data_IF_812229185011
#
_entry.id   IF_812229185011
#
_cell.length_a   1.000
_cell.length_b   1.000
_cell.length_c   1.000
_cell.angle_alpha   90.00
_cell.angle_beta   90.00
_cell.angle_gamma   90.00
#
_symmetry.space_group_name_H-M   'P 1'
#
loop_
_entity.id
_entity.type
_entity.pdbx_description
1 polymer ?
#
# COMPACT_ATOMS: atom_id res chain seq x y z
N UNK A 1 -21.27 -5.92 -17.51
CA UNK A 1 -21.78 -6.77 -18.56
C UNK A 1 -20.46 -7.99 -18.42
N UNK A 2 -20.73 -9.21 -18.73
CA UNK A 2 -20.02 -10.03 -18.57
C UNK A 2 -19.76 -10.93 -19.76
N UNK A 3 -18.46 -11.01 -20.62
CA UNK A 3 -17.99 -11.66 -21.71
C UNK A 3 -17.24 -13.13 -21.86
N UNK A 4 -18.17 -14.03 -22.39
CA UNK A 4 -17.67 -15.49 -22.19
C UNK A 4 -16.49 -15.46 -23.72
N UNK A 5 -15.77 -15.96 -23.49
CA UNK A 5 -14.93 -16.68 -24.69
C UNK A 5 -13.90 -17.50 -23.90
N UNK A 6 -13.73 -18.59 -25.41
CA UNK A 6 -12.59 -19.30 -24.61
C UNK A 6 -11.50 -19.10 -24.87
N UNK A 7 -10.73 -19.77 -24.24
CA UNK A 7 -8.92 -19.71 -24.81
C UNK A 7 -8.56 -20.57 -24.48
N UNK A 8 -7.55 -21.30 -25.71
CA UNK A 8 -6.54 -22.26 -25.84
C UNK A 8 -5.05 -22.10 -25.33
N UNK A 9 -4.68 -22.77 -24.65
CA UNK A 9 -3.24 -22.88 -24.23
C UNK A 9 -2.23 -22.89 -25.40
N UNK A 10 -1.28 -22.06 -26.05
CA UNK A 10 -0.37 -22.19 -27.19
C UNK A 10 0.57 -23.06 -26.38
N UNK A 11 0.77 -23.61 -25.35
CA UNK A 11 1.58 -25.35 -25.18
C UNK A 11 0.81 -26.27 -25.05
N UNK A 12 0.20 -26.79 -24.51
CA UNK A 12 -0.40 -27.62 -23.74
C UNK A 12 -1.92 -28.24 -24.54
N UNK A 13 -2.43 -26.90 -25.37
CA UNK A 13 -4.29 -27.35 -26.13
C UNK A 13 -5.62 -26.90 -24.96
N UNK A 14 -4.49 -27.19 -24.03
CA UNK A 14 -6.14 -26.93 -22.93
C UNK A 14 -6.89 -25.64 -23.20
N UNK A 15 -8.30 -26.35 -23.25
CA UNK A 15 -9.31 -24.89 -23.29
C UNK A 15 -10.28 -24.55 -22.40
N UNK A 16 -10.34 -23.40 -21.72
CA UNK A 16 -10.57 -22.63 -20.27
C UNK A 16 -11.74 -21.62 -21.01
N UNK A 17 -12.96 -22.03 -20.70
CA UNK A 17 -13.71 -20.76 -20.83
C UNK A 17 -13.56 -19.47 -19.78
N UNK A 18 -13.35 -18.13 -20.35
CA UNK A 18 -13.00 -17.11 -19.71
C UNK A 18 -14.49 -16.42 -19.68
N UNK A 19 -15.05 -15.81 -18.23
CA UNK A 19 -15.67 -15.14 -17.93
C UNK A 19 -15.83 -13.81 -17.55
N UNK A 20 -15.14 -12.95 -18.35
CA UNK A 20 -14.28 -11.56 -18.37
C UNK A 20 -15.65 -10.73 -18.01
N UNK A 21 -15.73 -10.03 -16.53
CA UNK A 21 -16.79 -9.18 -15.92
C UNK A 21 -15.90 -7.70 -16.63
N UNK A 22 -16.66 -6.66 -17.20
CA UNK A 22 -16.21 -6.07 -17.51
C UNK A 22 -16.20 -4.55 -16.57
N UNK A 23 -15.36 -3.84 -16.22
CA UNK A 23 -15.22 -2.62 -15.59
C UNK A 23 -14.78 -1.42 -16.08
N UNK A 24 -14.98 -0.65 -15.35
CA UNK A 24 -14.31 0.81 -15.59
C UNK A 24 -12.89 1.34 -16.06
N UNK A 25 -12.23 0.31 -15.53
CA UNK A 25 -10.40 0.26 -15.65
C UNK A 25 -10.12 -0.06 -17.40
N UNK A 26 -9.54 1.05 -17.77
CA UNK A 26 -9.54 1.15 -19.36
C UNK A 26 -8.25 -0.19 -19.81
N UNK A 27 -7.43 -0.50 -19.01
CA UNK A 27 -5.97 -1.75 -18.94
C UNK A 27 -6.06 -2.40 -18.08
N UNK A 28 -6.50 -3.72 -18.02
CA UNK A 28 -6.74 -4.34 -16.97
C UNK A 28 -5.89 -5.97 -17.51
N UNK A 29 -4.32 -6.18 -16.83
CA UNK A 29 -3.72 -6.96 -17.19
C UNK A 29 -4.75 -8.65 -16.91
N UNK A 30 -4.32 -9.36 -16.97
CA UNK A 30 -4.51 -10.77 -17.19
C UNK A 30 -3.81 -11.82 -17.22
N UNK A 31 -4.18 -12.31 -15.60
CA UNK A 31 -3.09 -13.63 -15.49
C UNK A 31 -4.15 -14.78 -15.16
N UNK A 32 -4.09 -15.70 -16.17
CA UNK A 32 -5.32 -17.22 -16.05
C UNK A 32 -4.05 -18.27 -16.43
N UNK A 33 -4.23 -18.90 -14.92
CA UNK A 33 -3.37 -20.17 -14.78
C UNK A 33 -4.11 -21.53 -15.47
N UNK A 34 -2.77 -22.04 -16.51
CA UNK A 34 -3.56 -23.18 -17.45
C UNK A 34 -3.84 -24.62 -16.49
N UNK A 35 -4.67 -25.21 -17.00
CA UNK A 35 -4.75 -26.24 -15.79
C UNK A 35 -3.98 -27.87 -16.27
N UNK A 36 -4.21 -27.19 -17.62
CA UNK A 36 -2.96 -28.94 -18.05
C UNK A 36 -1.64 -28.53 -17.92
N UNK A 37 -0.90 -27.40 -18.27
CA UNK A 37 0.51 -27.57 -17.32
C UNK A 37 0.95 -26.67 -17.18
N UNK A 38 -0.05 -25.65 -16.03
CA UNK A 38 0.76 -25.33 -15.41
C UNK A 38 0.87 -23.72 -15.17
N UNK A 39 1.54 -23.45 -16.45
CA UNK A 39 1.60 -21.98 -16.87
C UNK A 39 1.16 -21.33 -16.82
N UNK A 40 1.19 -19.58 -16.53
CA UNK A 40 0.16 -18.84 -16.40
C UNK A 40 0.22 -17.96 -18.04
N UNK A 41 -1.13 -17.92 -18.30
CA UNK A 41 -1.39 -17.50 -19.65
C UNK A 41 -1.52 -15.69 -19.22
N UNK A 42 -0.67 -14.82 -19.95
CA UNK A 42 -0.80 -13.25 -19.96
C UNK A 42 -1.56 -13.32 -20.92
N UNK A 43 -2.46 -11.99 -20.34
CA UNK A 43 -3.05 -11.39 -21.41
C UNK A 43 -3.52 -9.68 -21.09
N UNK A 44 -4.18 -8.75 -21.68
CA UNK A 44 -4.75 -8.01 -21.10
C UNK A 44 -5.96 -7.91 -21.93
N UNK A 45 -7.08 -7.41 -20.67
CA UNK A 45 -8.58 -6.36 -21.54
C UNK A 45 -8.12 -4.89 -21.28
N UNK A 46 -8.33 -4.78 -22.54
CA UNK A 46 -8.54 -3.31 -23.01
C UNK A 46 -10.06 -2.77 -23.24
N UNK A 47 -10.47 -1.84 -22.41
CA UNK A 47 -11.80 -0.98 -22.80
C UNK A 47 -11.55 -0.20 -23.47
N UNK A 48 -12.61 0.33 -24.43
CA UNK A 48 -13.02 1.20 -25.69
C UNK A 48 -13.51 1.86 -25.33
N UNK A 49 -13.29 3.05 -24.29
CA UNK A 49 -14.38 3.65 -24.10
C UNK A 49 -15.58 4.67 -25.19
N UNK A 50 -15.17 4.92 -26.49
CA UNK A 50 -15.55 5.77 -27.43
C UNK A 50 -16.56 4.75 -28.37
N UNK A 51 -16.72 3.78 -28.51
CA UNK A 51 -17.11 2.64 -29.26
C UNK A 51 -17.69 1.14 -28.48
N UNK A 52 -18.00 1.91 -26.66
CA UNK A 52 -18.36 0.60 -26.01
C UNK A 52 -17.99 -0.66 -26.47
N UNK A 53 -16.84 -0.80 -27.06
CA UNK A 53 -15.86 -1.90 -27.34
C UNK A 53 -14.96 -2.63 -26.34
N UNK A 54 -13.86 -3.95 -26.57
CA UNK A 54 -13.48 -4.50 -25.71
C UNK A 54 -12.36 -5.24 -26.75
N UNK A 55 -11.04 -5.08 -26.27
CA UNK A 55 -10.07 -6.38 -26.51
C UNK A 55 -9.56 -6.89 -25.65
N UNK A 56 -9.71 -8.33 -25.91
CA UNK A 56 -9.07 -9.45 -25.30
C UNK A 56 -8.09 -9.94 -26.43
N UNK A 57 -6.32 -9.78 -25.71
CA UNK A 57 -5.33 -10.36 -25.96
C UNK A 57 -4.20 -11.13 -25.27
N UNK A 58 -4.09 -12.39 -25.55
CA UNK A 58 -3.21 -12.99 -24.90
C UNK A 58 -1.83 -13.21 -25.46
N UNK A 59 -0.84 -13.41 -24.78
CA UNK A 59 0.79 -13.55 -25.46
C UNK A 59 1.15 -15.14 -25.94
N UNK A 60 0.79 -15.80 -24.68
CA UNK A 60 0.77 -17.39 -24.68
C UNK A 60 -0.73 -18.19 -24.79
N UNK A 61 -1.16 -17.72 -25.40
CA UNK A 61 -2.87 -18.33 -25.54
C UNK A 61 -3.72 -17.60 -26.78
N UNK A 62 -4.46 -18.28 -27.37
CA UNK A 62 -5.29 -17.94 -28.54
C UNK A 62 -6.76 -17.55 -28.18
N UNK A 63 -7.71 -16.98 -28.57
CA UNK A 63 -8.81 -17.02 -28.62
C UNK A 63 -9.60 -17.87 -29.62
N UNK A 64 -10.20 -18.78 -29.12
CA UNK A 64 -10.78 -20.33 -30.42
C UNK A 64 -12.17 -19.60 -29.97
N UNK A 65 -13.60 -20.00 -31.29
CA UNK A 65 -14.86 -20.02 -31.75
C UNK A 65 -15.49 -21.04 -30.69
N UNK A 66 -16.53 -21.15 -30.16
CA UNK A 66 -17.73 -21.77 -29.52
C UNK A 66 -17.50 -23.31 -30.42
N UNK A 67 -17.57 -23.07 -31.82
CA UNK A 67 -17.44 -24.04 -32.12
C UNK A 67 -16.33 -25.20 -32.61
N UNK A 68 -15.14 -24.68 -31.93
CA UNK A 68 -13.42 -25.15 -32.23
C UNK A 68 -13.90 -26.24 -30.84
N UNK A 69 -14.34 -26.78 -29.99
CA UNK A 69 -14.44 -27.35 -29.18
C UNK A 69 -14.47 -27.47 -28.17
N UNK A 70 -15.43 -28.24 -26.81
CA UNK A 70 -15.54 -27.78 -25.43
C UNK A 70 -14.57 -27.42 -24.92
N UNK A 71 -14.78 -26.49 -24.06
CA UNK A 71 -13.67 -25.96 -22.43
C UNK A 71 -13.63 -26.91 -21.53
N UNK A 72 -12.54 -27.41 -21.31
CA UNK A 72 -12.33 -28.29 -19.80
C UNK A 72 -12.63 -27.67 -18.52
N UNK A 73 -12.33 -26.18 -18.53
CA UNK A 73 -11.97 -25.34 -17.35
C UNK A 73 -13.00 -24.48 -17.29
N UNK A 74 -13.36 -23.26 -16.42
CA UNK A 74 -13.85 -22.59 -16.51
C UNK A 74 -13.37 -21.23 -15.12
N UNK A 75 -13.16 -20.21 -15.44
CA UNK A 75 -12.24 -19.13 -14.78
C UNK A 75 -13.34 -17.83 -14.63
N UNK A 76 -13.57 -17.05 -13.76
CA UNK A 76 -13.98 -15.72 -14.06
C UNK A 76 -12.85 -14.84 -13.80
N UNK A 77 -12.81 -13.84 -14.79
CA UNK A 77 -11.81 -12.47 -14.88
C UNK A 77 -12.50 -11.40 -14.30
N UNK A 78 -11.82 -10.22 -13.71
CA UNK A 78 -12.19 -9.26 -13.33
C UNK A 78 -10.81 -8.36 -13.04
N UNK A 79 -10.87 -7.52 -13.02
CA UNK A 79 -9.49 -6.06 -12.95
C UNK A 79 -10.19 -5.63 -11.21
N UNK A 80 -11.25 -5.35 -11.54
CA UNK A 80 -11.80 -4.59 -10.09
C UNK A 80 -12.50 -5.28 -8.29
N UNK A 81 -12.54 -7.09 -9.12
CA UNK A 81 -12.95 -7.46 -7.76
C UNK A 81 -12.03 -9.07 -7.95
N UNK A 82 -12.56 -9.73 -6.57
CA UNK A 82 -12.04 -11.22 -6.65
C UNK A 82 -12.71 -11.70 -7.58
N UNK A 83 -12.09 -12.78 -7.90
CA UNK A 83 -12.89 -13.98 -8.92
C UNK A 83 -13.20 -14.99 -8.10
N UNK A 84 -13.86 -16.22 -9.18
CA UNK A 84 -13.65 -17.13 -8.40
C UNK A 84 -12.57 -17.97 -8.75
N UNK A 85 -11.89 -19.17 -8.49
CA UNK A 85 -10.71 -19.67 -8.89
C UNK A 85 -11.18 -20.50 -10.19
N UNK A 86 -10.50 -21.34 -10.57
CA UNK A 86 -10.93 -22.17 -11.98
C UNK A 86 -11.14 -23.29 -11.60
N UNK A 87 -12.19 -23.56 -12.14
CA UNK A 87 -12.90 -25.05 -11.77
C UNK A 87 -13.15 -25.75 -13.04
N UNK A 88 -13.41 -27.03 -12.99
CA UNK A 88 -13.74 -27.65 -14.08
C UNK A 88 -15.27 -27.14 -14.76
N UNK A 89 -14.86 -27.30 -16.22
CA UNK A 89 -15.79 -26.77 -16.72
C UNK A 89 -17.52 -27.46 -16.37
N UNK A 90 -18.11 -27.39 -16.23
CA UNK A 90 -19.78 -27.40 -15.76
C UNK A 90 -20.78 -26.18 -16.29
N UNK A 91 -21.44 -26.98 -17.51
CA UNK A 91 -22.41 -25.83 -17.86
C UNK A 91 -23.42 -24.37 -16.82
N UNK A 92 -22.70 -23.90 -16.60
CA UNK A 92 -23.36 -22.56 -15.30
C UNK A 92 -24.24 -22.17 -16.09
N UNK A 93 -26.00 -22.08 -15.61
CA UNK A 93 -26.75 -21.81 -16.20
C UNK A 93 -26.93 -19.75 -15.36
N UNK A 94 -25.98 -19.65 -14.44
CA UNK A 94 -26.00 -18.64 -13.37
C UNK A 94 -25.24 -16.94 -14.56
N UNK A 95 -26.46 -16.34 -14.66
CA UNK A 95 -26.00 -15.20 -15.78
C UNK A 95 -25.17 -13.96 -14.85
N UNK A 96 -25.24 -14.00 -13.48
CA UNK A 96 -24.72 -13.41 -12.92
C UNK A 96 -23.13 -13.91 -11.55
N UNK A 97 -21.91 -13.23 -12.09
CA UNK A 97 -20.69 -13.56 -11.15
C UNK A 97 -21.15 -13.79 -10.03
N UNK A 98 -20.54 -14.95 -9.08
CA UNK A 98 -21.23 -14.91 -7.66
C UNK A 98 -19.86 -14.08 -6.77
N UNK A 99 -19.00 -13.01 -7.50
CA UNK A 99 -18.55 -12.39 -7.15
C UNK A 99 -19.48 -11.15 -6.76
N UNK A 100 -20.21 -11.11 -7.62
CA UNK A 100 -21.25 -9.85 -8.13
C UNK A 100 -22.54 -9.95 -6.82
N UNK A 101 -22.86 -10.90 -7.03
CA UNK A 101 -23.42 -11.64 -5.70
C UNK A 101 -22.79 -11.49 -4.32
N UNK A 102 -21.89 -11.97 -3.90
CA UNK A 102 -20.98 -11.77 -3.08
C UNK A 102 -20.89 -9.98 -2.61
N UNK A 103 -20.87 -9.13 -3.49
CA UNK A 103 -20.76 -7.81 -3.21
C UNK A 103 -22.12 -7.10 -2.95
N UNK A 104 -22.80 -7.90 -3.57
CA UNK A 104 -24.47 -7.01 -3.39
C UNK A 104 -25.35 -7.95 -2.49
N UNK A 105 -25.06 -8.76 -1.83
CA UNK A 105 -25.51 -9.54 -1.10
C UNK A 105 -24.73 -9.22 0.24
N UNK A 106 -23.25 -9.30 0.45
CA UNK A 106 -22.74 -9.29 1.65
C UNK A 106 -22.27 -7.37 2.24
N UNK A 107 -21.83 -7.13 1.07
CA UNK A 107 -21.71 -5.39 1.46
C UNK A 107 -23.12 -4.92 1.37
N UNK A 108 -23.94 -4.88 1.39
CA UNK A 108 -24.87 -4.40 1.41
C UNK A 108 -25.56 -4.78 3.01
N UNK A 109 -25.64 -6.50 3.20
CA UNK A 109 -25.94 -6.56 4.65
C UNK A 109 -25.43 -6.28 5.93
N UNK A 110 -23.72 -6.16 5.69
CA UNK A 110 -23.13 -5.78 6.81
C UNK A 110 -22.14 -4.26 6.48
N UNK A 111 -22.70 -3.56 5.65
CA UNK A 111 -22.13 -2.13 5.65
C UNK A 111 -23.04 -1.47 5.57
N UNK A 112 -24.16 -1.68 5.28
CA UNK A 112 -25.30 -0.96 4.62
C UNK A 112 -25.53 -0.59 3.22
N UNK A 113 -26.69 0.03 2.45
CA UNK A 113 -26.84 0.03 1.32
C UNK A 113 -26.02 0.96 0.52
N UNK A 114 -25.41 1.76 0.96
CA UNK A 114 -24.54 2.81 0.03
C UNK A 114 -23.29 2.20 -0.43
N UNK A 115 -22.71 1.94 0.47
CA UNK A 115 -21.01 0.57 0.73
C UNK A 115 -20.90 0.61 -0.87
N UNK A 116 -21.75 0.31 -1.93
CA UNK A 116 -21.46 0.04 -3.06
C UNK A 116 -21.20 1.56 -3.95
N UNK A 117 -21.83 2.28 -3.81
CA UNK A 117 -21.83 3.49 -4.40
C UNK A 117 -20.69 4.03 -3.99
N UNK A 118 -20.32 4.00 -2.44
CA UNK A 118 -19.02 5.03 -2.24
C UNK A 118 -17.78 4.16 -2.77
N UNK A 119 -17.93 2.92 -2.70
CA UNK A 119 -16.98 1.72 -3.45
C UNK A 119 -16.68 2.46 -4.93
N UNK A 120 -18.05 2.78 -5.93
CA UNK A 120 -18.07 3.40 -7.27
C UNK A 120 -17.76 4.75 -7.31
N UNK A 121 -17.90 5.20 -6.18
CA UNK A 121 -17.50 7.16 -6.01
C UNK A 121 -16.10 7.08 -5.81
N UNK A 122 -15.32 6.05 -4.63
CA UNK A 122 -14.38 6.58 -5.11
C UNK A 122 -13.38 5.60 -5.74
N UNK A 123 -14.00 5.10 -6.23
CA UNK A 123 -13.40 3.76 -7.45
C UNK A 123 -13.31 5.03 -8.93
N UNK A 124 -13.82 5.26 -9.07
CA UNK A 124 -13.98 6.58 -10.32
C UNK A 124 -13.08 7.49 -9.94
N UNK A 125 -12.85 8.09 -8.73
CA UNK A 125 -11.97 9.09 -8.48
C UNK A 125 -10.62 8.40 -8.59
N UNK A 126 -10.24 7.56 -8.53
CA UNK A 126 -9.05 6.84 -8.29
C UNK A 126 -8.78 6.65 -9.63
N UNK A 127 -9.06 6.63 -10.68
CA UNK A 127 -8.78 6.25 -12.34
C UNK A 127 -8.23 7.63 -13.04
N UNK A 128 -8.77 8.40 -12.68
CA UNK A 128 -8.89 9.60 -13.75
C UNK A 128 -7.78 10.33 -13.64
N UNK A 129 -7.36 10.64 -12.39
CA UNK A 129 -5.77 11.92 -11.95
C UNK A 129 -4.86 11.34 -11.52
N UNK A 130 -4.61 10.06 -11.22
CA UNK A 130 -3.90 9.20 -9.93
C UNK A 130 -2.41 9.38 -11.13
N UNK A 131 -2.18 9.11 -12.11
CA UNK A 131 -0.85 9.17 -12.87
C UNK A 131 -0.47 10.38 -13.11
N UNK A 132 -1.07 11.73 -13.16
CA UNK A 132 -0.39 13.08 -13.39
C UNK A 132 0.05 13.61 -11.85
N UNK A 133 -1.01 12.85 -10.96
CA UNK A 133 -0.58 13.44 -9.44
C UNK A 133 0.39 12.98 -9.03
N UNK A 134 0.77 11.68 -9.54
CA UNK A 134 1.71 10.30 -9.03
C UNK A 134 3.00 11.24 -9.65
N UNK A 135 3.34 11.33 -11.03
CA UNK A 135 4.47 12.47 -11.33
C UNK A 135 4.38 13.54 -11.39
N UNK A 136 3.90 14.78 -10.72
CA UNK A 136 4.02 15.62 -10.08
C UNK A 136 4.72 15.71 -8.85
N UNK A 137 4.17 14.40 -7.79
CA UNK A 137 5.05 14.35 -6.36
C UNK A 137 5.97 13.63 -7.04
N UNK A 138 6.08 12.93 -8.10
CA UNK A 138 7.82 12.56 -8.38
C UNK A 138 8.37 13.69 -8.77
N UNK A 139 8.20 14.63 -9.73
CA UNK A 139 9.35 15.72 -9.83
C UNK A 139 9.08 16.60 -8.80
N UNK A 140 8.32 16.82 -8.11
CA UNK A 140 8.71 17.59 -6.72
C UNK A 140 9.36 16.69 -5.99
N UNK A 141 9.42 15.63 -5.63
CA UNK A 141 10.49 14.97 -4.83
C UNK A 141 11.78 15.10 -5.39
N UNK A 142 11.79 15.03 -6.38
CA UNK A 142 13.19 15.17 -7.33
C UNK A 142 14.04 15.96 -6.98
N UNK A 143 12.85 17.30 -7.52
CA UNK A 143 13.43 18.69 -7.30
C UNK A 143 14.06 19.01 -5.63
N UNK A 144 13.38 18.38 -4.92
CA UNK A 144 13.57 18.53 -3.73
C UNK A 144 14.61 17.91 -3.40
N UNK A 145 14.97 16.49 -3.64
CA UNK A 145 15.74 16.38 -3.39
C UNK A 145 17.68 16.31 -4.15
N UNK A 146 17.45 17.59 -5.12
CA UNK A 146 18.42 17.68 -5.73
C UNK A 146 18.90 19.84 -5.09
N UNK A 147 17.65 20.01 -4.28
CA UNK A 147 18.09 21.49 -3.66
C UNK A 147 17.59 22.24 -4.46
N UNK A 148 16.31 22.05 -5.60
CA UNK A 148 16.20 23.18 -6.92
C UNK A 148 14.54 23.74 -6.09
N UNK A 149 15.01 24.82 -5.05
CA UNK A 149 13.69 25.32 -4.32
C UNK A 149 13.25 26.22 -4.56
N UNK A 150 14.02 26.55 -6.03
CA UNK A 150 13.29 27.96 -6.97
C UNK A 150 12.39 27.37 -7.80
N UNK A 151 12.90 26.33 -8.56
CA UNK A 151 11.69 25.46 -9.80
C UNK A 151 10.83 24.97 -8.52
N UNK A 152 10.95 24.18 -7.47
CA UNK A 152 10.17 23.54 -6.56
C UNK A 152 8.84 25.29 -6.04
N UNK A 153 9.46 26.21 -6.01
CA UNK A 153 8.38 27.27 -6.00
C UNK A 153 7.60 27.60 -7.28
N UNK A 154 8.15 27.52 -8.25
CA UNK A 154 7.36 28.08 -9.51
C UNK A 154 6.22 26.48 -9.49
N UNK A 155 6.55 25.43 -9.80
CA UNK A 155 5.92 24.03 -9.18
C UNK A 155 4.61 24.50 -8.63
N UNK A 156 4.91 24.76 -7.16
CA UNK A 156 3.77 25.02 -5.99
C UNK A 156 2.94 26.22 -6.55
N UNK A 157 3.80 27.22 -7.29
CA UNK A 157 2.53 28.46 -7.32
C UNK A 157 1.46 27.94 -8.42
N UNK A 158 1.98 27.22 -9.01
CA UNK A 158 1.13 26.79 -10.41
C UNK A 158 -0.16 26.46 -9.41
N UNK A 159 -0.26 25.83 -8.29
CA UNK A 159 -1.34 25.52 -7.51
C UNK A 159 -2.46 26.45 -7.11
N UNK A 160 -3.39 26.42 -7.62
CA UNK A 160 -4.33 28.20 -6.81
C UNK A 160 -4.10 27.99 -5.32
N UNK A 161 -4.18 26.80 -4.58
CA UNK A 161 -3.99 27.14 -3.35
C UNK A 161 -2.97 27.88 -2.76
N UNK A 162 -2.01 27.77 -3.51
CA UNK A 162 -0.46 28.11 -3.22
C UNK A 162 -0.48 29.35 -3.75
N UNK A 163 -1.06 29.92 -4.54
CA UNK A 163 -0.82 30.89 -5.46
C UNK A 163 0.39 32.25 -4.87
N UNK A 164 -0.08 32.60 -3.53
CA UNK A 164 0.14 33.15 -2.04
C UNK A 164 1.84 33.30 -2.22
N UNK A 165 2.34 32.20 -2.48
CA UNK A 165 3.83 31.50 -2.35
C UNK A 165 4.66 32.67 -3.46
N UNK A 166 3.70 32.80 -5.09
CA UNK A 166 4.51 34.21 -5.77
C UNK A 166 4.72 35.10 -4.83
N UNK A 167 4.67 35.93 -3.98
CA UNK A 167 4.70 36.94 -3.30
C UNK A 167 5.65 36.71 -1.78
N UNK A 168 6.03 35.21 -1.38
CA UNK A 168 6.46 35.11 -0.53
C UNK A 168 8.75 35.33 -1.32
N UNK A 169 8.87 35.79 0.03
CA UNK A 169 10.34 36.35 -0.49
C UNK A 169 11.37 34.76 -0.91
N UNK A 170 12.40 34.94 -1.37
CA UNK A 170 13.44 33.25 -2.23
C UNK A 170 13.95 32.98 -0.61
N UNK A 171 13.51 33.46 0.57
CA UNK A 171 14.10 32.95 1.82
C UNK A 171 13.63 31.16 1.70
N UNK A 172 14.88 30.49 1.62
CA UNK A 172 14.23 28.98 2.00
C UNK A 172 13.46 28.01 2.97
N UNK A 173 13.95 28.56 4.32
CA UNK A 173 12.99 28.13 5.13
C UNK A 173 11.80 28.12 4.61
N UNK A 174 11.11 29.01 4.33
CA UNK A 174 9.86 29.15 3.99
C UNK A 174 9.13 28.72 2.62
N UNK A 175 10.18 28.06 1.99
CA UNK A 175 10.04 27.56 0.47
C UNK A 175 9.83 25.84 0.83
N UNK A 176 10.73 26.11 2.00
CA UNK A 176 11.27 24.32 2.37
C UNK A 176 9.69 23.79 3.22
N UNK A 177 9.23 24.81 4.18
CA UNK A 177 8.18 24.62 5.27
C UNK A 177 6.83 24.45 3.71
N UNK A 178 6.48 24.98 2.89
CA UNK A 178 5.42 25.09 1.98
C UNK A 178 5.34 24.33 0.59
N UNK A 179 6.93 23.78 0.57
CA UNK A 179 6.68 22.54 -0.04
C UNK A 179 6.63 20.81 0.63
N UNK A 180 6.76 21.40 2.32
CA UNK A 180 6.34 20.27 2.95
C UNK A 180 4.41 20.16 2.94
N UNK A 181 3.79 21.05 2.86
CA UNK A 181 2.51 21.44 2.50
C UNK A 181 2.16 20.97 1.21
N UNK A 182 2.37 21.26 0.21
CA UNK A 182 2.66 20.80 -0.88
C UNK A 182 2.41 19.56 -1.38
N UNK A 183 3.22 19.11 -0.78
CA UNK A 183 3.70 17.01 -0.28
C UNK A 183 2.66 16.22 0.08
N UNK A 184 2.10 17.46 0.95
CA UNK A 184 0.96 16.91 1.91
C UNK A 184 -0.27 16.71 1.49
N UNK A 185 -0.36 17.47 0.84
CA UNK A 185 -1.85 17.60 0.04
C UNK A 185 -2.27 17.34 -1.27
N UNK A 186 -1.40 17.15 -2.48
CA UNK A 186 -0.56 15.95 -3.46
C UNK A 186 -0.76 14.78 -3.28
N UNK A 187 0.04 14.10 -1.79
CA UNK A 187 -0.12 13.24 -1.30
C UNK A 187 -1.58 12.20 -0.44
N UNK A 188 -1.67 13.32 0.15
CA UNK A 188 -3.21 12.69 1.25
C UNK A 188 -4.70 12.99 -0.14
N UNK A 189 -4.62 13.56 -0.88
CA UNK A 189 -5.46 13.26 -2.02
C UNK A 189 -4.90 11.95 -2.88
N UNK A 190 -3.87 11.53 -3.04
CA UNK A 190 -4.07 10.11 -3.68
C UNK A 190 -4.57 9.02 -2.83
N UNK A 191 -3.64 9.63 -1.60
CA UNK A 191 -3.30 8.90 -0.66
C UNK A 191 -5.32 8.04 0.02
N UNK A 192 -5.59 9.24 0.29
CA UNK A 192 -7.40 9.29 0.80
C UNK A 192 -8.33 8.64 0.14
N UNK A 193 -7.87 8.19 -1.78
CA UNK A 193 -8.55 7.75 -2.55
C UNK A 193 -8.40 6.72 -2.26
N UNK A 194 -7.46 6.00 -2.15
CA UNK A 194 -6.96 4.58 -2.05
C UNK A 194 -7.03 4.13 -0.56
N UNK A 195 -7.32 4.76 0.25
CA UNK A 195 -7.87 4.24 1.65
C UNK A 195 -9.00 4.31 2.66
N UNK A 196 -9.54 3.64 3.42
CA UNK A 196 -10.88 3.76 3.99
C UNK A 196 -11.55 5.19 4.45
N UNK A 197 -12.33 5.14 4.98
CA UNK A 197 -12.91 6.95 5.51
C UNK A 197 -12.04 6.93 7.01
N UNK A 198 -11.86 6.20 7.53
CA UNK A 198 -11.02 6.34 8.93
C UNK A 198 -9.09 7.02 8.88
N UNK A 199 -8.67 6.85 7.48
CA UNK A 199 -7.56 7.31 7.19
C UNK A 199 -7.24 8.61 7.79
N UNK A 200 -8.31 9.47 7.33
CA UNK A 200 -8.00 10.98 8.13
C UNK A 200 -7.93 10.93 9.37
N UNK A 201 -8.94 10.17 9.75
CA UNK A 201 -8.78 10.08 11.35
C UNK A 201 -7.65 9.78 12.34
N UNK A 202 -6.60 8.30 11.27
CA UNK A 202 -6.07 8.04 12.35
C UNK A 202 -4.57 8.72 11.41
N UNK A 203 -4.26 9.47 10.72
CA UNK A 203 -3.34 10.72 10.64
C UNK A 203 -3.74 11.83 11.22
N UNK A 204 -4.49 11.97 11.72
CA UNK A 204 -4.99 12.95 12.47
C UNK A 204 -4.21 12.52 14.21
N UNK A 205 -4.33 11.63 14.39
CA UNK A 205 -4.17 11.02 15.43
C UNK A 205 -2.44 10.77 15.57
N UNK A 206 -1.90 10.33 14.00
CA UNK A 206 -0.49 10.17 14.45
C UNK A 206 -0.18 11.73 14.35
N UNK A 207 -0.58 12.95 14.56
CA UNK A 207 -0.17 14.22 14.01
C UNK A 207 -0.18 14.85 15.74
N UNK A 208 -1.04 14.93 16.39
CA UNK A 208 -1.58 14.28 17.60
C UNK A 208 -0.50 13.79 18.57
N UNK A 209 0.33 12.41 18.16
CA UNK A 209 0.91 11.65 18.94
C UNK A 209 2.19 12.37 18.79
N UNK A 210 3.04 13.09 17.15
CA UNK A 210 4.21 13.49 17.41
C UNK A 210 4.35 14.94 17.85
N UNK A 211 2.67 15.59 18.07
CA UNK A 211 2.88 16.73 18.85
C UNK A 211 3.22 17.15 20.51
N UNK A 212 3.38 15.30 20.91
CA UNK A 212 3.51 15.17 22.25
C UNK A 212 4.87 15.08 22.47
N UNK A 213 5.67 15.15 21.65
CA UNK A 213 6.93 14.80 21.58
C UNK A 213 7.62 16.56 21.84
N UNK A 214 7.52 17.33 21.64
CA UNK A 214 7.27 19.04 21.28
C UNK A 214 7.23 19.26 23.29
N UNK A 215 6.79 18.45 23.96
CA UNK A 215 7.02 18.97 25.49
C UNK A 215 8.24 18.24 25.80
N UNK A 216 9.61 17.91 25.31
CA UNK A 216 10.58 18.28 25.23
C UNK A 216 11.54 18.95 23.98
N UNK A 217 11.51 20.23 23.07
CA UNK A 217 11.50 20.64 22.38
C UNK A 217 13.20 20.26 22.18
N UNK A 218 14.29 20.58 23.08
CA UNK A 218 15.45 20.40 22.60
C UNK A 218 16.12 18.99 22.70
N UNK A 219 15.47 17.96 23.35
CA UNK A 219 15.61 16.58 23.09
C UNK A 219 15.27 15.95 21.64
N UNK A 220 14.09 16.59 21.33
CA UNK A 220 13.75 16.28 20.04
C UNK A 220 14.77 16.83 19.19
N UNK A 221 14.73 17.86 19.12
CA UNK A 221 15.76 18.52 18.09
C UNK A 221 17.25 18.01 18.38
N UNK A 222 17.69 17.90 19.20
CA UNK A 222 18.75 17.00 19.30
C UNK A 222 18.83 15.86 18.48
N UNK A 223 17.81 14.91 18.52
CA UNK A 223 16.99 13.54 18.08
C UNK A 223 17.46 13.91 16.64
N UNK A 224 16.50 15.22 16.23
CA UNK A 224 16.35 15.00 14.60
C UNK A 224 17.45 15.11 13.76
N UNK A 225 18.43 16.24 14.31
CA UNK A 225 19.92 16.81 14.34
C UNK A 225 20.78 15.39 13.88
N UNK A 226 21.01 15.00 15.01
CA UNK A 226 21.84 13.64 15.02
C UNK A 226 21.49 12.61 13.80
N UNK A 227 20.26 12.40 13.55
CA UNK A 227 20.13 11.25 12.80
C UNK A 227 19.64 11.85 11.59
N UNK A 228 19.77 13.17 11.18
CA UNK A 228 19.45 14.57 9.81
C UNK A 228 19.68 12.93 8.64
N UNK A 229 20.37 12.71 8.49
CA UNK A 229 20.87 12.08 7.22
C UNK A 229 20.30 10.52 6.84
N UNK A 230 20.18 10.37 7.71
CA UNK A 230 19.02 8.94 8.15
C UNK A 230 17.40 9.31 8.10
N UNK A 231 17.28 10.13 8.55
CA UNK A 231 15.91 10.31 8.48
C UNK A 231 15.67 10.78 6.71
N UNK A 232 16.34 11.72 6.56
CA UNK A 232 15.94 12.04 4.60
C UNK A 232 16.14 10.64 3.67
N UNK A 233 17.25 10.03 4.04
CA UNK A 233 17.46 8.26 3.93
C UNK A 233 16.09 7.47 3.34
N UNK A 234 15.50 7.38 4.63
CA UNK A 234 14.96 6.58 5.08
C UNK A 234 13.39 7.29 4.70
N UNK A 235 13.31 8.75 4.61
CA UNK A 235 11.95 8.88 3.80
C UNK A 235 12.13 8.97 2.41
N UNK A 236 13.53 9.05 1.56
CA UNK A 236 13.32 8.79 0.49
C UNK A 236 13.01 7.36 0.09
N UNK A 237 13.49 6.39 0.55
CA UNK A 237 13.68 4.58 0.58
C UNK A 237 11.86 4.73 0.54
N UNK A 238 11.29 4.96 1.65
CA UNK A 238 9.75 5.06 1.64
C UNK A 238 9.29 5.50 0.75
N UNK A 239 9.48 6.80 -0.07
CA UNK A 239 8.55 7.16 -1.04
C UNK A 239 8.99 6.49 -2.07
N UNK A 240 9.93 5.74 -2.32
CA UNK A 240 9.86 4.58 -3.51
C UNK A 240 9.43 3.32 -3.32
N UNK A 241 9.27 3.16 -1.97
CA UNK A 241 8.56 1.82 -1.70
C UNK A 241 6.58 2.14 -2.51
N UNK A 242 6.43 3.34 -1.65
CA UNK A 242 4.98 3.77 -1.92
C UNK A 242 5.06 3.89 -3.75
N UNK A 243 6.12 4.71 -4.47
CA UNK A 243 5.55 4.53 -6.10
C UNK A 243 5.64 2.88 -6.45
N UNK A 244 6.38 2.06 -6.22
CA UNK A 244 6.17 0.62 -6.55
C UNK A 244 4.59 0.20 -6.51
N UNK A 245 3.92 0.93 -5.69
CA UNK A 245 2.49 -0.05 -4.99
C UNK A 245 1.85 0.93 -5.94
N UNK A 246 2.19 2.28 -6.20
CA UNK A 246 0.84 3.22 -6.89
C UNK A 246 1.16 2.57 -8.71
N UNK A 247 2.13 2.52 -9.15
CA UNK A 247 2.50 2.12 -9.96
C UNK A 247 1.93 0.98 -10.33
N UNK A 248 1.36 0.10 -9.70
CA UNK A 248 1.07 -1.17 -9.84
C UNK A 248 -0.41 -1.15 -9.25
N UNK A 249 -0.70 -0.26 -8.82
CA UNK A 249 -2.55 0.20 -7.92
C UNK A 249 -3.82 -0.92 -8.76
N UNK A 250 -3.27 -0.74 -10.14
CA UNK A 250 -4.40 -1.52 -11.44
C UNK A 250 -4.83 -2.72 -10.85
N UNK A 251 -3.17 -3.28 -10.72
CA UNK A 251 -3.24 -5.10 -10.63
C UNK A 251 -3.78 -5.14 -9.10
N UNK A 252 -3.75 -4.02 -7.85
CA UNK A 252 -4.18 -4.30 -6.69
C UNK A 252 -5.62 -4.12 -6.31
N UNK A 253 -6.47 -3.68 -6.95
CA UNK A 253 -7.74 -2.94 -7.05
C UNK A 253 -8.92 -4.00 -6.52
N UNK A 254 -8.66 -5.40 -6.71
CA UNK A 254 -9.32 -6.55 -6.31
C UNK A 254 -9.03 -6.67 -4.80
N UNK A 255 -8.25 -6.05 -4.61
CA UNK A 255 -8.03 -6.29 -2.73
C UNK A 255 -8.02 -5.06 -2.30
N UNK A 256 -8.17 -3.49 -2.87
CA UNK A 256 -8.95 -2.44 -2.65
C UNK A 256 -10.37 -2.92 -1.99
N UNK A 257 -11.22 -3.31 -3.21
CA UNK A 257 -12.45 -3.57 -2.99
C UNK A 257 -12.99 -4.69 -1.96
N UNK A 258 -12.10 -5.42 -1.35
CA UNK A 258 -12.01 -6.13 -0.05
C UNK A 258 -12.49 -5.45 1.41
N UNK A 259 -11.90 -3.71 1.38
CA UNK A 259 -12.16 -3.20 2.50
C UNK A 259 -13.76 -2.66 2.95
N UNK A 260 -14.43 -2.74 1.62
CA UNK A 260 -16.36 -2.36 1.38
C UNK A 260 -16.51 -3.86 1.91
N UNK A 261 -16.15 -4.89 1.62
CA UNK A 261 -16.95 -5.85 1.92
C UNK A 261 -17.06 -6.61 3.50
N UNK A 262 -16.40 -6.00 3.99
CA UNK A 262 -16.72 -5.91 5.70
C UNK A 262 -15.53 -7.00 6.59
N UNK A 263 -15.82 -7.08 7.50
CA UNK A 263 -14.97 -8.42 8.27
C UNK A 263 -15.48 -9.62 7.91
N UNK A 264 -14.04 -10.33 7.29
CA UNK A 264 -14.17 -11.78 6.74
C UNK A 264 -13.78 -12.72 6.92
N UNK A 265 -14.32 -14.04 7.66
CA UNK A 265 -13.25 -15.14 8.19
C UNK A 265 -12.36 -15.75 7.30
N UNK A 266 -10.96 -16.00 7.49
CA UNK A 266 -9.88 -16.33 7.05
C UNK A 266 -10.11 -16.97 5.59
N UNK A 267 -11.25 -18.11 5.83
CA UNK A 267 -11.79 -19.56 4.71
C UNK A 267 -12.68 -18.89 4.12
N UNK A 268 -13.41 -17.53 3.96
CA UNK A 268 -13.99 -17.15 2.98
C UNK A 268 -12.85 -17.09 1.68
N UNK A 269 -11.55 -16.67 1.54
CA UNK A 269 -10.80 -16.44 0.85
C UNK A 269 -9.95 -17.78 -0.03
N UNK A 270 -10.52 -18.66 0.71
CA UNK A 270 -9.57 -19.81 0.27
C UNK A 270 -10.25 -20.06 -1.24
N UNK A 271 -11.75 -20.21 -1.94
CA UNK A 271 -12.03 -20.43 -3.17
C UNK A 271 -12.55 -19.16 -3.92
N UNK A 272 -11.76 -18.10 -3.38
CA UNK A 272 -11.43 -16.57 -4.09
C UNK A 272 -10.02 -16.56 -4.91
N UNK A 273 -10.37 -15.86 -6.32
CA UNK A 273 -8.80 -15.89 -6.73
C UNK A 273 -8.95 -14.44 -7.09
N UNK A 274 -7.61 -13.83 -7.71
CA UNK A 274 -6.94 -12.96 -8.45
C UNK A 274 -6.69 -13.01 -9.70
N UNK A 275 -7.05 -11.98 -10.82
CA UNK A 275 -6.47 -12.18 -12.05
C UNK A 275 -6.06 -10.99 -12.71
N UNK A 276 -4.85 -10.70 -12.23
CA UNK A 276 -4.69 -9.27 -12.25
C UNK A 276 -3.09 -9.01 -12.00
N UNK A 277 -2.92 -10.26 -11.02
CA UNK A 277 -1.06 -10.15 -10.68
C UNK A 277 -0.89 -11.71 -9.92
N UNK A 278 0.82 -12.16 -10.43
CA UNK A 278 0.76 -13.48 -9.77
C UNK A 278 1.67 -13.30 -8.81
N UNK A 279 1.56 -14.27 -7.51
CA UNK A 279 2.51 -14.10 -6.51
C UNK A 279 3.72 -13.64 -6.48
N UNK A 280 4.54 -14.17 -8.06
CA UNK A 280 6.01 -13.76 -8.56
C UNK A 280 6.07 -12.31 -9.32
N UNK A 281 5.17 -11.75 -9.17
CA UNK A 281 5.39 -10.26 -9.68
C UNK A 281 5.47 -9.18 -8.92
N UNK A 282 5.02 -9.47 -7.53
CA UNK A 282 4.74 -9.08 -6.45
C UNK A 282 5.46 -9.02 -5.34
N UNK A 283 5.78 -10.53 -5.24
CA UNK A 283 6.47 -10.70 -3.71
C UNK A 283 7.69 -9.69 -3.27
N UNK A 284 8.48 -9.43 -4.79
CA UNK A 284 9.92 -8.59 -3.54
C UNK A 284 9.46 -7.54 -2.89
N UNK A 285 8.09 -6.70 -3.52
CA UNK A 285 7.62 -5.77 -2.68
C UNK A 285 7.23 -5.93 -1.59
N UNK A 286 6.92 -6.63 -1.35
CA UNK A 286 6.98 -7.14 0.32
C UNK A 286 8.11 -7.41 0.96
N UNK A 287 8.91 -7.94 0.67
CA UNK A 287 10.58 -7.75 1.39
C UNK A 287 10.90 -6.50 1.30
N UNK A 288 11.20 -5.93 0.15
CA UNK A 288 11.70 -4.36 0.27
C UNK A 288 11.11 -3.23 1.33
N UNK A 289 9.22 -3.79 1.71
CA UNK A 289 8.42 -2.81 2.13
C UNK A 289 9.15 -3.17 4.04
N UNK A 290 9.12 -4.42 4.10
CA UNK A 290 9.96 -5.06 5.47
C UNK A 290 11.09 -4.83 6.25
N UNK A 291 12.20 -4.78 5.13
CA UNK A 291 12.78 -4.02 5.46
C UNK A 291 13.34 -2.72 5.63
N UNK A 292 12.61 -1.98 4.84
CA UNK A 292 12.36 -0.38 5.29
C UNK A 292 11.74 -0.16 6.28
N UNK A 293 10.60 -0.93 6.51
CA UNK A 293 10.04 -0.66 7.86
C UNK A 293 10.58 -0.78 9.05
N UNK A 294 11.81 -1.82 8.72
CA UNK A 294 12.02 -2.19 10.37
C UNK A 294 13.74 -1.62 10.42
N UNK A 295 14.03 -0.89 9.18
CA UNK A 295 14.62 0.44 8.96
C UNK A 295 14.80 1.17 10.17
N UNK A 296 13.15 1.84 9.46
CA UNK A 296 12.57 2.96 10.31
C UNK A 296 12.29 2.88 12.24
N UNK A 297 12.00 2.01 12.44
CA UNK A 297 11.99 1.48 13.94
C UNK A 297 12.91 2.24 14.71
N UNK A 298 13.72 2.41 14.27
CA UNK A 298 15.11 3.04 15.16
C UNK A 298 14.44 4.53 15.78
N UNK A 299 14.06 5.21 14.91
CA UNK A 299 13.69 6.64 15.31
C UNK A 299 12.20 6.79 15.65
N UNK A 300 11.36 5.67 15.11
CA UNK A 300 9.69 5.55 15.96
C UNK A 300 9.82 4.83 17.28
N UNK A 301 11.03 4.63 17.91
CA UNK A 301 10.95 4.20 19.11
C UNK A 301 11.91 5.40 19.88
N UNK A 302 13.40 5.64 19.65
CA UNK A 302 13.35 6.79 20.12
C UNK A 302 12.67 8.51 20.22
N UNK A 303 11.40 8.47 19.28
CA UNK A 303 10.40 9.65 19.70
C UNK A 303 9.55 9.03 20.81
N UNK A 304 9.03 7.29 20.46
CA UNK A 304 8.45 6.72 21.53
C UNK A 304 8.96 6.83 22.75
N UNK A 305 9.93 6.55 22.97
CA UNK A 305 10.70 6.91 24.20
C UNK A 305 10.80 8.15 24.81
N UNK A 306 10.92 9.26 23.84
CA UNK A 306 10.56 10.71 24.46
C UNK A 306 9.77 11.02 24.58
N UNK A 307 8.56 10.88 24.12
CA UNK A 307 7.00 10.92 24.62
C UNK A 307 7.13 10.09 26.49
N UNK A 308 7.28 9.14 26.12
CA UNK A 308 6.76 8.25 27.51
C UNK A 308 7.89 8.73 28.60
N UNK A 309 9.29 8.51 28.54
CA UNK A 309 10.04 8.77 29.42
C UNK A 309 10.75 10.11 29.82
N UNK A 310 10.69 10.71 28.68
CA UNK A 310 11.13 12.34 28.50
C UNK A 310 12.74 12.07 28.07
N UNK A 311 13.05 11.08 27.38
CA UNK A 311 14.39 10.95 27.43
C UNK A 311 14.99 9.32 26.42
N UNK A 312 14.95 9.73 24.70
CA UNK A 312 14.80 8.74 24.11
C UNK A 312 15.76 7.30 24.15
N UNK A 313 16.99 7.63 24.73
CA UNK A 313 17.35 6.67 25.58
C UNK A 313 17.11 5.66 26.98
N UNK A 314 15.84 6.07 27.20
CA UNK A 314 15.33 4.95 28.23
C UNK A 314 13.95 3.95 27.41
N UNK A 315 14.44 2.78 27.40
CA UNK A 315 13.74 1.71 26.63
C UNK A 315 12.64 1.80 27.50
N UNK A 316 10.64 1.70 26.99
CA UNK A 316 9.81 0.92 27.16
C UNK A 316 10.22 -0.49 27.45
N UNK A 317 10.52 -1.26 28.71
CA UNK A 317 10.63 -2.65 28.77
C UNK A 317 9.58 -3.48 29.62
N UNK A 318 8.65 -4.32 28.28
CA UNK A 318 7.68 -5.11 28.77
C UNK A 318 7.32 -6.09 28.58
N UNK A 319 7.34 -7.11 29.54
CA UNK A 319 7.57 -8.34 29.03
C UNK A 319 9.17 -9.14 29.40
N UNK A 320 9.57 -10.05 28.73
CA UNK A 320 11.11 -10.58 28.34
C UNK A 320 12.31 -10.30 27.87
N UNK A 321 11.84 -9.01 27.17
CA UNK A 321 13.14 -8.13 26.46
C UNK A 321 13.60 -7.54 27.70
N UNK A 322 15.26 -7.68 27.62
CA UNK A 322 16.32 -7.28 28.12
C UNK A 322 16.92 -5.94 27.50
N UNK A 323 16.39 -5.47 26.61
CA UNK A 323 16.87 -4.08 25.79
C UNK A 323 16.54 -3.06 26.68
N UNK A 324 17.20 -2.31 27.19
CA UNK A 324 16.76 -1.30 28.28
C UNK A 324 17.40 -0.11 27.40
N UNK A 325 18.21 -0.07 26.36
CA UNK A 325 18.46 0.96 25.99
C UNK A 325 18.33 1.13 24.14
N UNK A 326 18.41 2.61 24.05
CA UNK A 326 18.18 2.50 22.30
C UNK A 326 19.28 2.04 21.67
N UNK A 327 20.89 2.42 21.93
CA UNK A 327 21.91 1.46 21.34
C UNK A 327 22.03 0.06 21.12
N UNK A 328 21.24 -0.60 22.21
CA UNK A 328 21.02 -2.20 22.28
C UNK A 328 20.16 -2.66 21.43
N UNK A 329 18.86 -1.99 21.48
CA UNK A 329 17.94 -1.75 20.13
C UNK A 329 18.54 -1.74 18.95
N UNK A 330 18.90 -0.96 18.12
CA UNK A 330 20.03 -0.65 16.73
C UNK A 330 20.40 -1.66 16.89
N UNK A 331 21.34 -2.38 17.76
CA UNK A 331 21.89 -3.78 17.08
C UNK A 331 21.00 -5.33 16.88
N UNK A 332 19.85 -5.15 17.50
CA UNK A 332 19.20 -6.46 16.88
C UNK A 332 18.93 -6.67 15.49
N UNK A 333 18.66 -7.91 15.46
CA UNK A 333 18.19 -8.38 13.73
C UNK A 333 16.75 -7.96 13.80
N UNK A 334 16.14 -7.39 12.37
CA UNK A 334 15.10 -7.11 12.15
C UNK A 334 14.21 -8.26 12.79
N UNK A 335 14.37 -9.59 12.83
CA UNK A 335 13.23 -10.26 12.99
C UNK A 335 13.13 -9.90 14.66
N UNK A 336 14.35 -9.97 15.70
CA UNK A 336 14.28 -9.60 16.68
C UNK A 336 13.69 -7.85 17.22
N UNK A 337 13.78 -6.98 16.14
CA UNK A 337 13.20 -5.74 16.44
C UNK A 337 11.93 -5.73 16.18
N UNK A 338 11.36 -6.87 15.06
CA UNK A 338 10.00 -7.12 15.43
C UNK A 338 9.09 -7.94 16.65
N UNK A 339 9.46 -8.69 17.09
CA UNK A 339 9.24 -9.29 18.55
C UNK A 339 9.15 -8.06 19.47
N UNK A 340 10.22 -7.32 20.04
CA UNK A 340 10.24 -6.38 20.63
C UNK A 340 9.27 -4.88 20.27
N UNK A 341 8.83 -5.02 19.11
CA UNK A 341 7.66 -3.55 18.47
C UNK A 341 6.30 -4.35 19.34
N UNK A 342 6.10 -6.21 18.88
CA UNK A 342 5.01 -6.70 18.74
C UNK A 342 4.49 -6.94 20.73
N UNK A 343 6.26 -6.74 21.44
CA UNK A 343 6.22 -7.08 22.57
C UNK A 343 5.45 -5.98 23.53
N UNK A 344 5.61 -4.89 23.26
CA UNK A 344 5.85 -3.90 23.87
C UNK A 344 3.95 -2.78 23.06
N UNK A 345 3.57 -2.28 24.15
CA UNK A 345 2.78 -1.29 23.99
C UNK A 345 3.28 0.16 23.49
N UNK A 346 2.50 1.03 22.77
CA UNK A 346 3.42 2.29 22.84
C UNK A 346 3.11 2.95 21.77
N UNK A 347 2.89 4.78 21.54
CA UNK A 347 1.88 5.48 21.00
C UNK A 347 2.12 5.46 19.58
N UNK A 348 3.29 4.73 19.08
CA UNK A 348 3.65 4.74 17.58
C UNK A 348 3.90 3.11 17.36
N UNK A 349 2.96 2.17 18.15
CA UNK A 349 2.96 0.96 17.78
C UNK A 349 1.85 0.42 16.84
N UNK A 350 0.14 1.50 16.69
CA UNK A 350 -0.46 1.55 15.59
C UNK A 350 0.45 1.64 14.48
N UNK A 351 1.57 2.31 14.04
CA UNK A 351 1.88 2.71 13.01
C UNK A 351 3.44 2.19 12.20
N UNK A 352 3.82 0.68 13.59
CA UNK A 352 4.61 -0.14 13.12
C UNK A 352 3.61 -1.79 13.14
N UNK A 353 2.40 -1.73 13.22
CA UNK A 353 1.26 -2.52 12.98
C UNK A 353 0.71 -3.27 12.12
N UNK A 354 1.69 -2.90 11.19
CA UNK A 354 2.09 -3.87 9.70
C UNK A 354 1.61 -5.39 10.41
N UNK A 355 0.82 -6.29 9.61
CA UNK A 355 0.66 -8.10 9.97
C UNK A 355 1.99 -8.42 9.05
N UNK A 356 3.26 -7.70 9.46
CA UNK A 356 4.31 -8.24 8.97
C UNK A 356 4.93 -9.39 9.03
N UNK A 357 5.32 -10.67 9.28
CA UNK A 357 5.51 -11.76 9.22
C UNK A 357 6.86 -12.03 8.51
N UNK A 358 7.79 -12.28 9.44
CA UNK A 358 9.14 -12.70 9.44
C UNK A 358 9.50 -14.20 8.85
N UNK A 359 8.28 -14.73 8.32
CA UNK A 359 8.80 -16.10 8.30
C UNK A 359 8.48 -15.94 6.22
N UNK A 360 7.49 -15.60 6.29
CA UNK A 360 7.08 -14.99 4.82
C UNK A 360 8.45 -14.24 4.08
N UNK A 361 8.84 -13.13 4.79
CA UNK A 361 9.58 -12.66 4.40
C UNK A 361 10.87 -12.97 4.08
N UNK A 362 11.48 -14.24 5.32
CA UNK A 362 12.57 -14.94 5.17
C UNK A 362 12.52 -15.92 4.23
N UNK A 363 11.13 -16.73 3.77
CA UNK A 363 11.01 -17.97 2.71
C UNK A 363 11.14 -17.12 1.43
N UNK A 364 10.65 -16.00 1.47
CA UNK A 364 10.77 -15.09 -0.01
C UNK A 364 12.30 -14.96 -0.31
N UNK A 365 13.19 -14.15 0.70
CA UNK A 365 14.22 -13.80 0.34
C UNK A 365 15.15 -15.20 0.38
N UNK A 366 15.09 -16.71 0.68
CA UNK A 366 16.08 -17.68 0.99
C UNK A 366 15.05 -18.78 -0.35
N UNK A 367 14.21 -18.21 -1.54
CA UNK A 367 13.23 -18.44 -2.28
C UNK A 367 12.61 -19.87 -1.62
N UNK A 368 12.54 -20.08 -0.49
CA UNK A 368 12.22 -21.21 0.03
C UNK A 368 11.05 -21.54 0.13
N UNK A 369 10.04 -20.89 -0.66
CA UNK A 369 8.44 -21.34 -1.29
C UNK A 369 7.88 -21.82 -2.52
N UNK A 370 6.79 -21.82 -2.58
CA UNK A 370 6.42 -22.83 -3.66
C UNK A 370 4.82 -22.39 -4.19
N UNK A 371 4.74 -21.77 -5.39
CA UNK A 371 2.99 -20.54 -5.75
C UNK A 371 2.70 -21.57 -7.35
N UNK A 372 1.92 -22.10 -6.35
CA UNK A 372 0.71 -23.37 -7.68
C UNK A 372 -0.40 -21.90 -7.91
N UNK A 373 -0.13 -21.77 -9.30
CA UNK A 373 -1.06 -20.91 -10.22
C UNK A 373 -2.45 -21.18 -10.46
N UNK A 374 -2.80 -22.68 -10.11
CA UNK A 374 -4.00 -22.97 -10.25
C UNK A 374 -5.05 -22.88 -9.07
N UNK A 375 -4.49 -23.05 -8.14
CA UNK A 375 -5.08 -23.58 -6.19
C UNK A 375 -4.89 -21.54 -5.91
N UNK A 376 -3.98 -20.72 -6.47
CA UNK A 376 -3.26 -19.97 -6.01
C UNK A 376 -2.77 -19.58 -4.67
N UNK A 377 -2.40 -21.11 -4.09
CA UNK A 377 -1.80 -21.39 -2.81
C UNK A 377 -0.13 -20.90 -3.04
N UNK A 378 0.03 -20.50 -1.63
CA UNK A 378 1.64 -19.84 -1.54
C UNK A 378 2.10 -20.81 -0.29
N UNK A 379 3.29 -21.17 -0.81
CA UNK A 379 3.72 -22.34 0.49
C UNK A 379 5.05 -22.24 1.31
N UNK A 380 4.81 -21.48 1.90
CA UNK A 380 6.41 -20.66 2.74
C UNK A 380 7.13 -21.81 3.53
N UNK A 381 8.08 -22.74 3.16
CA UNK A 381 8.98 -23.59 3.85
C UNK A 381 9.66 -22.88 5.20
N UNK A 382 9.35 -23.26 6.12
CA UNK A 382 10.15 -23.11 7.09
C UNK A 382 11.46 -23.83 7.39
N UNK A 383 12.37 -23.29 8.65
CA UNK A 383 14.07 -23.98 8.84
C UNK A 383 13.84 -25.14 9.21
N UNK A 384 12.43 -25.49 10.26
CA UNK A 384 12.53 -26.50 10.68
C UNK A 384 11.64 -27.75 10.14
N UNK A 385 11.67 -27.86 8.83
CA UNK A 385 10.71 -28.16 8.62
C UNK A 385 9.19 -28.14 7.82
N UNK A 386 8.49 -27.73 8.76
CA UNK A 386 7.42 -27.08 8.49
C UNK A 386 6.92 -26.29 7.28
N UNK A 387 5.69 -26.17 7.34
CA UNK A 387 5.04 -25.06 6.18
C UNK A 387 4.09 -24.32 6.13
N UNK A 388 4.01 -23.06 5.66
CA UNK A 388 2.82 -22.01 6.45
C UNK A 388 2.09 -21.98 5.12
N UNK A 389 1.10 -22.01 5.10
CA UNK A 389 -0.32 -22.27 3.38
C UNK A 389 -0.42 -20.59 3.68
N UNK A 390 -0.74 -20.07 2.42
CA UNK A 390 -1.85 -19.17 2.53
C UNK A 390 -2.29 -18.56 0.91
N UNK A 391 -3.40 -17.89 0.98
CA UNK A 391 -3.92 -17.62 -0.56
C UNK A 391 -2.99 -16.62 -0.43
N UNK A 392 -2.83 -16.42 -2.16
CA UNK A 392 -2.86 -14.84 -2.94
C UNK A 392 -3.28 -13.94 -2.66
N UNK A 393 -4.86 -14.04 -2.57
CA UNK A 393 -5.56 -13.05 -2.12
C UNK A 393 -5.18 -12.78 -0.39
N UNK A 394 -4.74 -13.10 0.75
CA UNK A 394 -4.62 -12.74 1.78
C UNK A 394 -3.01 -12.30 2.11
N UNK A 395 -2.20 -12.95 1.04
CA UNK A 395 -0.57 -12.38 1.11
C UNK A 395 -1.12 -10.84 -0.04
N UNK A 396 -1.73 -10.90 -0.75
CA UNK A 396 -1.81 -9.60 -1.17
C UNK A 396 -2.54 -8.56 -0.19
N UNK A 397 -2.85 -8.68 0.93
CA UNK A 397 -3.75 -8.28 1.84
C UNK A 397 -2.37 -7.93 2.91
N UNK A 398 -2.21 -8.50 3.31
CA UNK A 398 -0.03 -8.38 4.14
C UNK A 398 0.33 -7.24 3.40
N UNK A 399 0.50 -7.48 1.98
CA UNK A 399 1.12 -6.85 1.29
C UNK A 399 0.50 -5.08 1.21
N UNK A 400 -0.81 -5.28 0.91
CA UNK A 400 -1.63 -3.85 0.57
C UNK A 400 -1.47 -3.18 2.54
N UNK A 401 -1.47 -3.62 3.27
CA UNK A 401 -1.09 -3.33 4.90
C UNK A 401 0.51 -2.63 4.94
N UNK A 402 1.62 -3.66 4.49
CA UNK A 402 2.87 -3.28 4.79
C UNK A 402 2.67 -1.79 4.02
N UNK A 403 2.73 -1.89 2.72
CA UNK A 403 2.06 -0.41 1.54
C UNK A 403 1.39 0.87 2.78
N UNK A 404 0.58 0.76 3.02
CA UNK A 404 -0.45 1.40 4.40
C UNK A 404 0.54 1.62 5.52
N UNK A 405 1.72 0.81 6.22
CA UNK A 405 2.69 1.22 7.23
C UNK A 405 3.84 2.38 6.43
N UNK A 406 4.23 1.62 4.91
CA UNK A 406 5.28 2.42 4.27
C UNK A 406 4.66 4.03 4.37
N UNK A 407 3.40 4.08 3.36
CA UNK A 407 3.03 5.65 3.86
C UNK A 407 2.94 6.40 4.94
N UNK A 408 2.24 5.42 6.54
CA UNK A 408 2.44 5.95 7.80
C UNK A 408 3.78 6.80 8.03
N UNK A 409 4.76 5.70 8.08
CA UNK A 409 6.12 5.88 8.17
C UNK A 409 6.43 7.18 7.26
N UNK A 410 6.22 7.16 5.96
CA UNK A 410 6.97 8.55 5.43
C UNK A 410 5.93 9.61 5.99
N UNK A 411 4.81 10.03 6.02
CA UNK A 411 4.44 10.96 6.59
C UNK A 411 4.96 11.43 8.19
N UNK A 412 5.51 9.92 9.08
CA UNK A 412 5.64 10.46 9.86
C UNK A 412 7.26 11.25 9.98
N UNK A 413 8.42 10.46 8.97
CA UNK A 413 9.81 11.34 8.89
C UNK A 413 9.52 12.91 8.38
N UNK A 414 8.39 13.20 7.58
CA UNK A 414 8.09 14.03 7.20
C UNK A 414 7.76 15.35 7.81
N UNK A 415 7.23 14.80 8.74
CA UNK A 415 6.52 15.74 10.04
C UNK A 415 7.74 16.01 11.06
N UNK A 416 9.01 14.89 10.67
CA UNK A 416 9.81 15.17 11.57
C UNK A 416 11.00 16.36 11.28
N UNK A 417 10.74 16.41 9.89
CA UNK A 417 11.85 16.95 9.10
C UNK A 417 11.00 18.93 8.79
N UNK A 418 10.00 17.96 9.25
CA UNK A 418 9.00 19.67 8.95
C UNK A 418 9.21 20.44 10.72
N UNK A 419 9.36 19.65 11.61
CA UNK A 419 9.85 20.09 13.44
C UNK A 419 11.26 20.69 13.28
N UNK A 420 11.89 20.19 12.44
CA UNK A 420 13.29 20.58 12.56
C UNK A 420 13.52 21.16 11.84
N UNK A 421 12.98 22.35 10.77
CA UNK A 421 12.92 23.44 10.30
C UNK A 421 12.62 24.60 11.24
N UNK A 422 11.20 23.97 11.67
CA UNK A 422 10.54 24.83 12.93
C UNK A 422 11.36 25.19 14.30
N UNK A 423 11.98 24.53 14.78
CA UNK A 423 12.81 24.08 15.71
C UNK A 423 14.38 24.96 15.41
N UNK A 424 14.50 24.84 14.58
CA UNK A 424 15.47 25.66 13.72
C UNK A 424 15.61 27.00 13.80
N UNK A 425 14.31 27.71 13.98
CA UNK A 425 14.10 29.54 13.39
C UNK A 425 14.68 29.89 15.16
N UNK A 426 15.10 31.34 14.96
CA UNK A 426 14.84 31.75 16.06
C UNK A 426 13.81 32.53 16.65
N UNK A 427 13.07 31.45 17.46
CA UNK A 427 11.67 31.97 17.67
C UNK A 427 12.16 32.39 19.17
N UNK A 428 11.31 33.03 19.90
CA UNK A 428 11.03 33.72 21.26
C UNK A 428 10.47 32.18 22.02
N UNK A 429 10.81 32.10 22.87
CA UNK A 429 10.02 31.19 23.57
C UNK A 429 8.75 31.17 23.62
N UNK A 430 7.92 32.24 23.49
CA UNK A 430 5.90 33.10 23.31
C UNK A 430 6.03 31.95 22.08
N UNK A 431 6.62 32.61 20.91
CA UNK A 431 6.71 32.04 19.60
C UNK A 431 6.62 30.40 19.50
N UNK A 432 7.50 29.43 20.46
CA UNK A 432 7.25 28.29 20.35
C UNK A 432 6.15 27.77 21.31
N UNK A 433 6.23 28.59 21.71
CA UNK A 433 4.57 27.85 22.98
C UNK A 433 3.60 28.00 22.44
N UNK A 434 3.42 29.39 21.48
CA UNK A 434 2.29 29.48 20.60
C UNK A 434 2.04 28.74 19.56
N UNK A 435 3.29 28.21 19.12
CA UNK A 435 3.51 27.32 17.56
C UNK A 435 3.01 26.05 18.66
N UNK A 436 3.38 25.57 19.08
CA UNK A 436 3.33 24.31 20.04
C UNK A 436 1.80 24.41 20.46
N UNK A 437 1.09 25.04 20.62
CA UNK A 437 0.00 25.01 21.18
C UNK A 437 -1.18 25.24 19.62
N UNK A 438 -0.96 26.11 18.78
CA UNK A 438 -1.57 26.23 17.48
C UNK A 438 -1.08 24.62 16.62
N UNK A 439 -0.43 24.38 17.08
CA UNK A 439 0.58 22.61 15.95
C UNK A 439 -0.72 21.60 16.82
N UNK A 440 -0.84 21.49 18.38
CA UNK A 440 -1.27 20.26 19.16
C UNK A 440 -3.26 20.72 18.83
N UNK A 441 -3.75 22.04 18.02
CA UNK A 441 -5.09 22.26 18.13
C UNK A 441 -5.65 22.14 16.43
N UNK A 442 -5.02 21.33 15.75
CA UNK A 442 -5.58 20.98 14.32
C UNK A 442 -5.39 20.01 14.11
#
# INVERSE_FOLDING_TARGET
MTVRQIIECNYCGTKTLTRTIMGFIENVPLRVPCCGCGVVLRGTLTMIPEDVDYRIKFSNAKLVGSSEGEPEYTIELSGELMTKKVEKYEFATSLISPVIKNLMFHGALTKGKNNIEDFKFKFKSLIGDRSKEWQTLKDVEDLWNNRNYKIIKKVISSFPEFEYLKEISDDYKNIELEAFNLKNISFSTIITQITPNDFAEKRNNLEDQISLSLNNPNKLYSLIIENKESCEELQKKLFSQIGKIVERFENLIPIFGLKYLGDMEDNFFDNKGITTVTFEEIKDIYIDNYEVILSCSDIVIAIDNLIINNDFNNMQVTGASKTKTLSKYRKLSNGHKLNFINENESYFNKLLESDLDKEIRNSIGHNSYSFDSVSQNITFKKNNGSSKKMSLVLFLMKLWDSFITCYNLWYFYKELNKLRIILSLPLSTKELNRFIRDYSIR
#
